data_IF_105597299043
#
_entry.id   IF_105597299043
#
_cell.length_a   1.000
_cell.length_b   1.000
_cell.length_c   1.000
_cell.angle_alpha   90.00
_cell.angle_beta   90.00
_cell.angle_gamma   90.00
#
_symmetry.space_group_name_H-M   'P 1'
#
loop_
_entity.id
_entity.type
_entity.pdbx_description
1 polymer ?
#
# COMPACT_ATOMS: atom_id res chain seq x y z
N UNK A 1 3.37 -15.73 -6.46
CA UNK A 1 2.23 -14.78 -5.65
C UNK A 1 3.00 -13.83 -6.83
N UNK A 2 2.22 -12.81 -7.30
CA UNK A 2 2.48 -11.60 -8.07
C UNK A 2 1.67 -10.87 -7.35
N UNK A 3 2.53 -8.93 -7.26
CA UNK A 3 1.76 -8.08 -6.76
C UNK A 3 2.03 -6.93 -7.51
N UNK A 4 0.80 -6.50 -7.95
CA UNK A 4 0.35 -5.07 -8.98
C UNK A 4 0.23 -4.17 -8.53
N UNK A 5 1.10 -3.12 -9.07
CA UNK A 5 0.32 -1.41 -8.27
C UNK A 5 -0.34 -1.24 -9.80
N UNK A 6 -1.51 -0.39 -9.12
CA UNK A 6 -1.89 0.27 -9.88
C UNK A 6 -1.17 1.56 -10.73
N UNK A 7 -1.13 2.35 -11.38
CA UNK A 7 -0.74 3.25 -12.38
C UNK A 7 -0.85 4.74 -11.26
N UNK A 8 -2.28 4.33 -10.45
CA UNK A 8 -2.55 5.10 -9.38
C UNK A 8 -1.59 5.23 -8.11
N UNK A 9 -1.77 4.30 -7.63
CA UNK A 9 -0.87 4.12 -6.07
C UNK A 9 0.34 4.37 -6.38
N UNK A 10 1.18 4.07 -7.50
CA UNK A 10 2.51 3.71 -7.75
C UNK A 10 2.88 5.65 -7.98
N UNK A 11 1.92 6.27 -8.67
CA UNK A 11 1.92 7.86 -8.56
C UNK A 11 2.20 8.08 -7.12
N UNK A 12 1.40 7.92 -6.37
CA UNK A 12 1.18 8.24 -5.03
C UNK A 12 2.76 8.26 -4.18
N UNK A 13 3.30 7.05 -4.38
CA UNK A 13 4.04 6.60 -3.65
C UNK A 13 5.58 7.42 -4.50
N UNK A 14 5.44 7.79 -5.47
CA UNK A 14 6.47 8.51 -6.40
C UNK A 14 6.49 9.92 -5.86
N UNK A 15 5.00 10.34 -5.58
CA UNK A 15 5.16 11.64 -4.52
C UNK A 15 5.41 11.73 -3.29
N UNK A 16 5.93 10.38 -2.71
CA UNK A 16 6.57 10.57 -1.56
C UNK A 16 8.14 11.57 -1.57
N UNK A 17 7.65 12.72 -0.94
CA UNK A 17 9.31 13.94 -1.07
C UNK A 17 9.69 13.72 0.35
N UNK A 18 10.90 14.10 1.32
CA UNK A 18 11.24 14.83 3.17
C UNK A 18 11.95 15.88 2.72
N UNK A 19 11.40 16.69 3.70
CA UNK A 19 12.27 18.33 3.65
C UNK A 19 13.12 17.90 5.16
N UNK A 20 13.60 16.40 5.56
CA UNK A 20 14.77 16.69 6.25
C UNK A 20 15.62 15.23 5.69
N UNK A 21 15.26 14.35 4.66
CA UNK A 21 16.57 13.39 4.68
C UNK A 21 16.50 14.08 2.79
N UNK A 22 17.99 13.63 2.49
CA UNK A 22 18.27 13.72 0.52
C UNK A 22 17.45 12.96 -0.17
N UNK A 23 17.36 13.51 -1.36
CA UNK A 23 16.84 13.05 -1.92
C UNK A 23 17.25 11.29 -2.52
N UNK A 24 18.42 10.73 -2.51
CA UNK A 24 19.07 9.49 -2.31
C UNK A 24 18.25 8.82 -1.29
N UNK A 25 18.68 9.45 0.03
CA UNK A 25 17.91 8.76 1.59
C UNK A 25 16.13 8.39 1.17
N UNK A 26 15.49 9.78 0.43
CA UNK A 26 14.25 9.42 -0.13
C UNK A 26 13.99 8.24 -0.83
N UNK A 27 14.89 8.21 -2.19
CA UNK A 27 14.44 7.05 -2.89
C UNK A 27 15.21 5.66 -2.69
N UNK A 28 15.89 5.81 -1.22
CA UNK A 28 16.38 4.36 -1.11
C UNK A 28 14.85 3.98 0.23
N UNK A 29 14.06 5.02 1.09
CA UNK A 29 12.92 4.52 1.47
C UNK A 29 12.05 3.88 0.64
N UNK A 30 12.08 4.61 -0.41
CA UNK A 30 10.60 4.47 -1.36
C UNK A 30 11.08 2.92 -1.85
N UNK A 31 12.03 2.57 -2.15
CA UNK A 31 12.31 0.82 -2.79
C UNK A 31 11.70 -0.08 -1.77
N UNK A 32 12.60 0.77 -0.24
CA UNK A 32 12.26 0.01 0.69
C UNK A 32 10.54 -0.24 1.30
N UNK A 33 10.04 0.76 1.14
CA UNK A 33 8.80 0.54 1.03
C UNK A 33 7.73 0.05 0.59
N UNK A 34 8.63 -0.17 -1.04
CA UNK A 34 7.46 -1.32 -1.78
C UNK A 34 7.76 -2.64 -0.99
N UNK A 35 8.90 -3.14 -1.45
CA UNK A 35 8.95 -3.97 -0.51
C UNK A 35 8.39 -4.54 0.55
N UNK A 36 8.29 -4.14 1.37
CA UNK A 36 7.56 -4.00 2.36
C UNK A 36 6.19 -4.12 2.39
N UNK A 37 5.51 -3.32 1.63
CA UNK A 37 4.57 -3.09 0.70
C UNK A 37 4.13 -4.68 0.67
N UNK A 38 4.58 -5.05 -0.57
CA UNK A 38 4.15 -6.31 -1.29
C UNK A 38 4.25 -7.54 -0.47
N UNK A 39 5.46 -7.84 0.42
CA UNK A 39 5.21 -8.57 1.36
C UNK A 39 4.02 -8.34 2.14
N UNK A 40 4.25 -7.84 2.88
CA UNK A 40 3.00 -7.32 3.71
C UNK A 40 1.61 -7.50 3.24
N UNK A 41 0.84 -7.60 2.04
CA UNK A 41 -0.22 -7.78 1.11
C UNK A 41 0.27 -9.20 0.80
N UNK A 42 1.33 -9.89 0.59
CA UNK A 42 0.72 -11.39 0.19
C UNK A 42 0.50 -12.25 1.35
N UNK A 43 1.59 -11.52 2.53
CA UNK A 43 1.60 -12.23 4.47
C UNK A 43 -0.20 -12.14 4.49
N UNK A 44 -0.72 -10.32 4.58
CA UNK A 44 -2.17 -10.42 5.38
C UNK A 44 -3.01 -11.09 4.50
N UNK A 45 -2.88 -11.33 3.12
CA UNK A 45 -3.70 -12.05 2.37
C UNK A 45 -5.13 -12.12 1.90
N UNK A 46 -6.02 -11.97 3.13
CA UNK A 46 -7.61 -11.59 3.23
C UNK A 46 -8.10 -11.39 4.15
N UNK A 47 -6.89 -11.54 5.04
CA UNK A 47 -7.49 -11.09 7.39
C UNK A 47 -7.70 -9.96 7.10
N UNK A 48 -7.81 -8.62 6.65
CA UNK A 48 -8.34 -7.63 6.68
C UNK A 48 -9.18 -6.74 5.69
N UNK A 49 -10.22 -7.05 6.08
CA UNK A 49 -11.11 -7.47 4.93
C UNK A 49 -11.67 -5.46 4.78
N UNK A 50 -12.14 -4.77 4.13
CA UNK A 50 -12.32 -3.42 4.03
C UNK A 50 -13.98 -3.22 4.41
N UNK A 51 -14.36 -2.68 5.29
CA UNK A 51 -16.10 -2.61 5.54
C UNK A 51 -16.98 -1.35 4.62
N UNK A 52 -16.22 -1.09 3.57
CA UNK A 52 -16.54 -0.23 2.23
C UNK A 52 -16.84 -0.68 0.90
N UNK A 53 -15.81 -1.58 0.59
CA UNK A 53 -15.32 -2.32 -0.89
C UNK A 53 -15.85 -3.32 -0.59
N UNK A 54 -16.55 -4.01 -1.31
CA UNK A 54 -16.33 -5.71 -1.16
C UNK A 54 -15.38 -6.12 -2.03
N UNK A 55 -14.57 -7.29 -1.35
CA UNK A 55 -13.48 -7.84 -2.26
C UNK A 55 -12.52 -7.04 -2.30
N UNK A 56 -12.26 -6.08 -1.31
CA UNK A 56 -11.10 -5.10 -1.12
C UNK A 56 -10.50 -5.19 0.15
N UNK A 57 -8.96 -5.63 0.51
CA UNK A 57 -8.88 -5.63 1.79
C UNK A 57 -7.36 -4.61 2.03
N UNK A 58 -6.61 -4.33 2.97
CA UNK A 58 -6.40 -3.44 3.38
C UNK A 58 -4.97 -3.63 4.15
N UNK A 59 -4.02 -3.46 4.36
CA UNK A 59 -2.90 -3.56 5.50
C UNK A 59 -2.20 -1.63 5.67
N UNK A 60 -1.66 -1.71 6.91
CA UNK A 60 -1.03 -0.41 7.35
C UNK A 60 0.51 -0.85 7.44
N UNK A 61 1.18 0.30 6.17
CA UNK A 61 2.79 0.08 6.28
C UNK A 61 3.07 1.58 6.45
N UNK A 62 4.03 1.23 8.14
CA UNK A 62 4.88 2.64 7.93
C UNK A 62 3.16 3.50 8.34
N UNK A 63 3.41 4.80 7.75
CA UNK A 63 2.05 5.35 8.02
C UNK A 63 1.36 5.39 6.82
N UNK A 64 1.01 5.01 6.06
CA UNK A 64 0.24 4.27 4.86
C UNK A 64 -0.75 3.14 4.84
N UNK A 65 -1.37 3.68 4.80
CA UNK A 65 -3.18 2.38 4.41
C UNK A 65 -3.04 2.11 2.73
N UNK A 66 -2.63 1.16 2.53
CA UNK A 66 -2.63 -0.03 1.34
C UNK A 66 -3.47 -0.58 1.33
N UNK A 67 -4.50 -0.62 0.25
CA UNK A 67 -5.40 -1.21 -0.03
C UNK A 67 -5.51 -2.11 -1.50
N UNK A 68 -5.78 -3.06 -1.48
CA UNK A 68 -5.42 -3.70 -2.53
C UNK A 68 -6.81 -5.09 -2.78
N UNK A 69 -6.50 -5.29 -3.87
CA UNK A 69 -7.53 -7.02 -4.25
C UNK A 69 -6.81 -8.08 -4.44
N UNK A 70 -7.16 -9.19 -3.85
CA UNK A 70 -7.17 -10.55 -4.05
C UNK A 70 -7.67 -11.28 -5.56
N UNK A 71 -7.27 -11.49 -6.35
CA UNK A 71 -7.98 -12.08 -7.15
C UNK A 71 -6.90 -13.68 -7.72
N UNK A 72 -7.67 -14.29 -8.46
CA UNK A 72 -7.12 -15.95 -9.21
C UNK A 72 -6.84 -16.51 -8.14
N UNK A 73 -7.72 -16.65 -6.81
CA UNK A 73 -7.75 -17.38 -5.84
C UNK A 73 -6.33 -17.40 -4.87
N UNK A 74 -5.65 -16.14 -5.33
CA UNK A 74 -4.68 -15.89 -3.80
C UNK A 74 -3.22 -15.85 -4.99
N UNK A 75 -3.21 -16.15 -6.09
CA UNK A 75 -1.93 -16.00 -6.82
C UNK A 75 -1.72 -14.45 -7.03
N UNK A 76 -2.67 -13.42 -7.41
CA UNK A 76 -2.59 -11.94 -7.79
C UNK A 76 -3.06 -11.38 -6.75
N UNK A 77 -2.21 -10.20 -6.36
CA UNK A 77 -2.41 -9.52 -5.30
C UNK A 77 -2.48 -7.64 -6.72
N UNK A 78 -3.93 -7.08 -6.44
CA UNK A 78 -3.27 -5.78 -6.82
C UNK A 78 -3.61 -4.84 -6.34
N UNK A 79 -2.66 -3.87 -6.05
CA UNK A 79 -2.59 -2.81 -5.16
C UNK A 79 -3.34 -1.52 -5.80
N UNK A 80 -4.63 -1.10 -4.84
CA UNK A 80 -5.57 -0.30 -5.98
C UNK A 80 -5.59 1.06 -5.35
N UNK A 81 -5.29 1.35 -3.91
CA UNK A 81 -4.78 2.52 -3.42
C UNK A 81 -3.42 2.33 -2.47
N UNK A 82 -2.69 4.20 -2.15
CA UNK A 82 -1.57 3.79 -1.47
C UNK A 82 -1.99 5.24 -0.97
N UNK A 83 -2.33 5.15 0.10
CA UNK A 83 -2.51 6.49 0.79
C UNK A 83 -1.97 7.02 2.24
N UNK A 84 -1.19 8.35 2.87
CA UNK A 84 -1.04 8.44 3.93
C UNK A 84 -2.15 8.46 5.24
N UNK A 85 -1.85 8.29 6.37
CA UNK A 85 -2.47 7.81 7.37
C UNK A 85 -3.67 8.76 8.03
N UNK A 86 -2.64 10.20 7.72
CA UNK A 86 -2.93 11.54 7.93
C UNK A 86 -3.59 11.85 7.64
N UNK A 87 -4.03 11.45 5.80
CA UNK A 87 -4.50 12.47 4.83
C UNK A 87 -6.14 11.72 5.12
N UNK A 88 -6.37 10.45 6.09
CA UNK A 88 -8.23 10.47 6.69
C UNK A 88 -7.72 9.97 8.22
N UNK A 89 -7.85 11.20 8.47
CA UNK A 89 -8.52 11.36 9.83
C UNK A 89 -10.41 11.07 10.13
N UNK A 90 -10.94 10.27 8.88
CA UNK A 90 -12.31 9.56 9.50
C UNK A 90 -12.70 8.27 9.15
N UNK A 91 -11.22 7.72 9.06
CA UNK A 91 -12.04 6.33 9.63
C UNK A 91 -11.46 6.01 11.27
N UNK A 92 -12.71 6.28 11.71
CA UNK A 92 -12.39 5.42 13.44
C UNK A 92 -12.63 4.11 13.18
N UNK A 93 -11.55 3.75 13.95
CA UNK A 93 -11.19 2.51 14.02
C UNK A 93 -12.59 1.21 14.76
#
# INVERSE_FOLDING_TARGET
>A
MMVQWTATAMNRLRQIKSEHFTDQETMEYKVNLIRRVEQKVVTMGTLMPSREYHNTYYCIVDRYVVSYKVMESGERYVITSFKHGAMNRKYRF
#
